data_IF_254963136622
#
_entry.id   IF_254963136622
#
_cell.length_a   1.000
_cell.length_b   1.000
_cell.length_c   1.000
_cell.angle_alpha   90.00
_cell.angle_beta   90.00
_cell.angle_gamma   90.00
#
_symmetry.space_group_name_H-M   'P 1'
#
loop_
_entity.id
_entity.type
_entity.pdbx_description
1 polymer ?
#
# COMPACT_ATOMS: atom_id res chain seq x y z
N UNK A 1 -38.50 -23.61 -36.31
CA UNK A 1 -37.07 -23.32 -36.17
C UNK A 1 -36.40 -21.52 -36.06
N UNK A 2 -37.49 -20.89 -36.52
CA UNK A 2 -36.78 -19.47 -36.80
C UNK A 2 -37.50 -19.05 -35.07
N UNK A 3 -37.74 -19.61 -33.90
CA UNK A 3 -38.11 -18.76 -32.45
C UNK A 3 -36.74 -19.16 -31.69
N UNK A 4 -36.24 -20.21 -31.98
CA UNK A 4 -34.97 -20.94 -31.53
C UNK A 4 -33.76 -19.73 -31.90
N UNK A 5 -33.77 -19.66 -32.86
CA UNK A 5 -32.31 -18.70 -33.33
C UNK A 5 -32.22 -17.36 -32.77
N UNK A 6 -33.90 -16.64 -32.80
CA UNK A 6 -34.33 -15.54 -32.52
C UNK A 6 -33.48 -14.92 -30.80
N UNK A 7 -34.08 -16.35 -29.87
CA UNK A 7 -34.02 -16.16 -28.69
C UNK A 7 -32.49 -16.39 -28.70
N UNK A 8 -31.82 -16.95 -29.42
CA UNK A 8 -29.91 -17.62 -29.06
C UNK A 8 -28.83 -16.21 -29.16
N UNK A 9 -29.71 -15.22 -30.04
CA UNK A 9 -29.13 -14.01 -30.86
C UNK A 9 -29.66 -13.34 -29.56
N UNK A 10 -30.75 -13.12 -29.37
CA UNK A 10 -30.92 -11.91 -28.13
C UNK A 10 -30.08 -12.15 -26.88
N UNK A 11 -29.90 -13.63 -26.30
CA UNK A 11 -29.30 -13.94 -25.21
C UNK A 11 -27.80 -13.46 -25.34
N UNK A 12 -27.35 -13.56 -26.54
CA UNK A 12 -25.78 -13.65 -26.95
C UNK A 12 -25.80 -11.90 -26.72
N UNK A 13 -26.55 -11.66 -27.50
CA UNK A 13 -26.34 -9.62 -27.42
C UNK A 13 -26.74 -9.12 -26.16
N UNK A 14 -27.71 -9.97 -24.98
CA UNK A 14 -27.48 -9.49 -23.71
C UNK A 14 -26.09 -9.71 -22.96
N UNK A 15 -25.72 -10.88 -23.36
CA UNK A 15 -24.12 -11.81 -22.24
C UNK A 15 -22.94 -10.23 -23.10
N UNK A 16 -22.96 -9.67 -23.79
CA UNK A 16 -21.66 -8.66 -24.72
C UNK A 16 -22.11 -7.57 -24.26
N UNK A 17 -23.00 -7.27 -23.55
CA UNK A 17 -23.41 -5.59 -22.42
C UNK A 17 -22.68 -5.58 -21.18
N UNK A 18 -22.24 -6.87 -20.43
CA UNK A 18 -21.72 -6.89 -19.29
C UNK A 18 -20.27 -6.96 -19.22
N UNK A 19 -19.60 -6.26 -20.54
CA UNK A 19 -18.27 -6.23 -20.43
C UNK A 19 -18.15 -4.19 -20.18
N UNK A 20 -18.64 -3.89 -18.90
CA UNK A 20 -17.73 -2.90 -18.76
C UNK A 20 -16.76 -2.48 -19.16
N UNK A 21 -16.20 -2.08 -19.38
CA UNK A 21 -14.91 -1.20 -20.48
C UNK A 21 -14.73 -0.10 -19.13
N UNK A 22 -13.62 -0.78 -18.58
CA UNK A 22 -13.08 0.76 -17.69
C UNK A 22 -13.03 1.81 -18.07
N UNK A 23 -13.58 2.78 -17.96
CA UNK A 23 -13.18 4.32 -18.33
C UNK A 23 -11.92 4.90 -18.50
N UNK A 24 -10.95 4.35 -20.03
CA UNK A 24 -10.19 5.15 -19.93
C UNK A 24 -10.16 6.65 -19.72
N UNK A 25 -9.03 7.29 -19.54
CA UNK A 25 -9.51 8.86 -19.45
C UNK A 25 -7.92 9.65 -19.91
N UNK A 26 -8.07 10.53 -20.35
CA UNK A 26 -6.87 11.51 -21.43
C UNK A 26 -5.98 12.15 -20.16
N UNK A 27 -5.29 12.06 -19.74
CA UNK A 27 -4.52 12.83 -18.40
C UNK A 27 -3.21 13.66 -19.20
N UNK A 28 -2.96 14.79 -18.07
CA UNK A 28 -1.87 15.43 -18.75
C UNK A 28 -1.38 15.67 -17.58
N UNK A 29 -0.03 16.01 -17.55
CA UNK A 29 0.83 16.18 -16.34
C UNK A 29 2.06 16.66 -16.29
N UNK A 30 2.71 17.62 -15.36
CA UNK A 30 3.75 18.62 -15.87
C UNK A 30 4.32 18.71 -14.71
N UNK A 31 6.16 18.10 -14.67
CA UNK A 31 6.61 18.13 -13.30
C UNK A 31 7.89 19.19 -13.42
N UNK A 32 8.52 20.11 -12.69
CA UNK A 32 9.73 20.35 -12.32
C UNK A 32 10.87 19.54 -11.29
N UNK A 33 11.77 19.32 -12.05
CA UNK A 33 12.96 18.55 -11.01
C UNK A 33 14.15 19.13 -10.97
N UNK A 34 14.46 19.60 -9.82
CA UNK A 34 15.57 20.42 -9.37
C UNK A 34 16.48 19.12 -8.95
N UNK A 35 17.66 18.72 -9.74
CA UNK A 35 18.34 17.58 -9.41
C UNK A 35 18.90 18.12 -8.68
N UNK A 36 19.89 16.74 -7.59
CA UNK A 36 21.03 17.21 -6.30
C UNK A 36 22.41 16.76 -8.09
N UNK A 37 23.12 17.21 -7.24
CA UNK A 37 24.65 17.39 -7.66
C UNK A 37 25.09 16.23 -8.26
N UNK A 38 24.81 14.75 -7.54
CA UNK A 38 25.25 13.43 -7.80
C UNK A 38 24.53 12.87 -8.66
N UNK A 39 23.52 13.35 -9.33
CA UNK A 39 22.28 12.81 -10.57
C UNK A 39 22.37 13.01 -11.58
N UNK A 40 22.77 12.14 -12.54
CA UNK A 40 23.01 11.92 -13.91
C UNK A 40 21.52 12.46 -14.51
N UNK A 41 21.99 13.14 -15.63
CA UNK A 41 20.34 13.88 -16.80
C UNK A 41 19.68 12.96 -16.87
N UNK A 42 19.85 11.46 -17.34
CA UNK A 42 19.22 10.48 -17.27
C UNK A 42 18.30 10.14 -16.60
N UNK A 43 19.25 10.52 -14.87
CA UNK A 43 18.08 9.79 -13.70
C UNK A 43 17.21 11.03 -13.39
N UNK A 44 17.62 11.93 -13.38
CA UNK A 44 16.47 13.83 -13.69
C UNK A 44 15.47 13.52 -14.33
N UNK A 45 15.93 12.92 -15.64
CA UNK A 45 14.76 13.12 -16.73
C UNK A 45 13.69 12.14 -16.73
N UNK A 46 14.23 10.49 -15.73
CA UNK A 46 13.24 9.64 -15.58
C UNK A 46 12.95 9.88 -14.32
N UNK A 47 13.29 10.37 -13.45
CA UNK A 47 12.59 11.00 -12.40
C UNK A 47 11.58 12.36 -12.60
N UNK A 48 11.82 13.19 -13.22
CA UNK A 48 11.22 14.08 -13.51
C UNK A 48 9.87 13.68 -13.96
N UNK A 49 9.76 12.28 -15.53
CA UNK A 49 8.80 11.79 -16.00
C UNK A 49 7.85 11.25 -15.15
N UNK A 50 8.43 10.25 -14.03
CA UNK A 50 7.86 9.47 -13.20
C UNK A 50 7.03 10.19 -12.50
N UNK A 51 7.29 11.68 -11.37
CA UNK A 51 6.66 12.51 -10.96
C UNK A 51 5.45 13.32 -12.22
N UNK A 52 5.85 13.65 -13.06
CA UNK A 52 4.91 14.23 -13.89
C UNK A 52 3.86 13.29 -14.13
N UNK A 53 3.84 12.09 -14.22
CA UNK A 53 2.63 10.87 -14.57
C UNK A 53 2.01 10.54 -13.23
N UNK A 54 2.53 10.47 -12.26
CA UNK A 54 1.93 10.55 -11.05
C UNK A 54 1.17 11.55 -10.55
N UNK A 55 1.95 12.85 -10.88
CA UNK A 55 0.87 14.10 -11.07
C UNK A 55 0.11 14.31 -11.70
N UNK A 56 -0.16 13.66 -12.84
CA UNK A 56 -1.18 13.85 -14.30
C UNK A 56 -2.55 12.49 -13.12
N UNK A 57 -1.94 11.29 -12.78
CA UNK A 57 -2.87 10.70 -11.98
C UNK A 57 -3.52 10.98 -10.97
N UNK A 58 -3.04 11.89 -9.89
CA UNK A 58 -3.61 12.55 -8.97
C UNK A 58 -4.70 13.31 -9.28
N UNK A 59 -3.99 14.78 -10.02
CA UNK A 59 -5.00 15.25 -10.68
C UNK A 59 -6.62 14.58 -11.20
N UNK A 60 -6.27 13.84 -12.29
CA UNK A 60 -7.40 12.93 -12.59
C UNK A 60 -8.50 12.26 -12.26
N UNK A 61 -7.74 11.08 -11.17
CA UNK A 61 -8.93 10.84 -10.43
C UNK A 61 -8.48 10.60 -8.67
N UNK A 62 -7.90 12.00 -8.50
CA UNK A 62 -7.49 12.08 -6.98
C UNK A 62 -6.79 11.46 -6.14
N UNK A 63 -6.24 11.87 -4.99
CA UNK A 63 -4.76 11.47 -4.24
C UNK A 63 -5.87 11.33 -2.87
N UNK A 64 -5.82 10.61 -1.98
CA UNK A 64 -5.84 10.99 -0.48
C UNK A 64 -4.54 11.26 -0.09
N UNK A 65 -3.94 12.09 -0.15
CA UNK A 65 -2.97 12.58 1.45
C UNK A 65 -3.32 12.62 2.87
N UNK A 66 -2.64 11.45 3.19
CA UNK A 66 -2.79 11.78 4.69
C UNK A 66 -1.87 12.95 5.38
N UNK A 67 -2.29 13.60 5.84
CA UNK A 67 -1.55 14.57 6.74
C UNK A 67 -0.26 14.79 7.77
N UNK A 68 -0.19 13.14 8.07
CA UNK A 68 0.44 12.33 9.13
C UNK A 68 2.44 12.67 8.54
N UNK A 69 2.05 12.81 7.10
CA UNK A 69 3.60 12.05 6.29
C UNK A 69 3.62 13.63 5.56
N UNK A 70 3.58 14.53 5.99
CA UNK A 70 4.17 16.07 5.77
C UNK A 70 5.43 15.75 6.42
N UNK A 71 5.66 15.64 7.14
CA UNK A 71 7.01 16.04 7.92
C UNK A 71 7.98 15.54 8.08
N UNK A 72 7.79 14.47 7.18
CA UNK A 72 8.93 13.21 7.15
C UNK A 72 9.61 13.71 5.51
N UNK A 73 8.95 14.39 4.83
CA UNK A 73 9.51 14.64 3.56
C UNK A 73 11.09 15.94 3.95
N UNK A 74 10.16 16.62 4.75
CA UNK A 74 11.17 17.55 5.31
C UNK A 74 12.70 17.35 5.61
N UNK A 75 13.20 16.48 5.77
CA UNK A 75 14.21 16.14 6.24
C UNK A 75 15.12 15.13 5.41
N UNK A 76 14.69 14.68 4.19
CA UNK A 76 15.40 13.91 3.57
C UNK A 76 15.56 14.06 2.40
N UNK A 77 16.76 15.34 1.67
CA UNK A 77 16.93 15.48 0.45
C UNK A 77 17.45 14.48 -0.44
N UNK A 78 16.45 13.90 -1.04
CA UNK A 78 17.26 13.21 -2.90
C UNK A 78 15.96 11.89 -2.88
N UNK A 79 14.61 11.04 -2.03
CA UNK A 79 14.03 10.40 -2.85
C UNK A 79 12.87 10.82 -3.68
N UNK A 80 12.76 10.16 -4.63
CA UNK A 80 12.05 10.47 -5.45
C UNK A 80 10.35 10.90 -5.16
N UNK A 81 9.41 11.13 -5.60
CA UNK A 81 8.13 12.04 -5.20
C UNK A 81 7.04 10.28 -5.74
N UNK A 82 7.76 9.46 -6.48
CA UNK A 82 7.29 8.19 -6.22
C UNK A 82 7.33 7.54 -5.13
N UNK A 83 8.37 7.56 -4.57
CA UNK A 83 8.67 7.41 -3.17
C UNK A 83 7.92 8.00 -1.80
N UNK A 84 7.43 9.23 -2.12
CA UNK A 84 6.84 9.85 -1.69
C UNK A 84 5.32 9.69 -1.45
N UNK A 85 4.72 9.40 -3.07
CA UNK A 85 3.28 9.06 -2.94
C UNK A 85 2.97 7.24 -2.02
N UNK A 86 4.11 7.05 -2.54
CA UNK A 86 4.00 5.05 -1.97
C UNK A 86 4.39 5.18 -0.22
N UNK A 87 5.01 6.75 0.23
CA UNK A 87 5.69 6.53 1.86
C UNK A 87 3.39 7.67 2.53
N UNK A 88 3.72 8.16 1.83
CA UNK A 88 2.64 9.35 2.08
C UNK A 88 0.82 8.90 2.45
N UNK A 89 0.67 7.63 2.32
CA UNK A 89 -0.27 6.76 2.31
C UNK A 89 -1.42 7.22 1.59
N UNK A 90 -0.71 7.63 0.27
CA UNK A 90 -1.72 7.81 -1.02
C UNK A 90 -2.00 7.21 -1.79
N UNK A 91 -3.09 6.74 -1.68
CA UNK A 91 -3.63 5.79 -2.55
C UNK A 91 -3.43 6.68 -4.50
N UNK A 92 -2.90 6.07 -4.64
CA UNK A 92 -3.02 6.71 -6.18
C UNK A 92 -3.68 5.24 -6.76
N UNK A 93 -5.49 5.95 -6.94
CA UNK A 93 -6.35 5.38 -7.40
C UNK A 93 -6.67 5.10 -9.04
N UNK A 94 -5.39 5.09 -9.87
CA UNK A 94 -5.09 5.07 -11.11
C UNK A 94 -3.83 4.35 -11.53
N UNK A 95 -3.97 3.69 -12.94
CA UNK A 95 -3.15 3.17 -13.48
C UNK A 95 -3.00 4.02 -14.69
N UNK A 96 -1.18 4.43 -15.23
CA UNK A 96 -0.99 5.08 -16.32
C UNK A 96 -1.28 3.86 -17.56
N UNK A 97 -1.46 3.90 -18.52
CA UNK A 97 -1.93 2.70 -19.24
C UNK A 97 -1.00 3.06 -20.67
N UNK A 98 -0.50 4.26 -21.08
CA UNK A 98 -0.03 4.18 -22.60
C UNK A 98 -0.07 5.58 -22.61
N UNK A 99 1.82 6.22 -22.70
CA UNK A 99 1.94 7.55 -23.00
C UNK A 99 1.67 8.07 -24.86
N UNK A 100 0.69 9.06 -25.10
CA UNK A 100 0.51 10.19 -26.53
C UNK A 100 1.51 10.75 -26.55
N UNK A 101 2.05 10.39 -27.48
CA UNK A 101 3.52 10.60 -27.90
C UNK A 101 4.52 11.50 -27.41
N UNK A 102 5.65 11.85 -27.47
CA UNK A 102 6.81 11.92 -26.46
C UNK A 102 6.50 13.23 -25.58
N UNK A 103 7.13 11.93 -24.48
CA UNK A 103 8.13 13.43 -23.61
C UNK A 103 8.45 14.72 -23.84
N UNK A 104 7.96 15.84 -23.16
CA UNK A 104 8.27 17.27 -24.19
C UNK A 104 9.66 17.85 -22.77
N UNK A 105 11.01 17.48 -23.03
CA UNK A 105 11.75 18.34 -22.10
C UNK A 105 12.65 19.29 -22.13
N UNK A 106 12.49 20.42 -21.39
CA UNK A 106 12.82 21.67 -21.32
C UNK A 106 14.08 21.90 -19.88
N UNK A 107 15.32 21.62 -20.35
CA UNK A 107 16.41 21.75 -19.24
C UNK A 107 17.38 22.42 -19.70
N UNK A 108 17.76 22.98 -17.91
CA UNK A 108 18.14 24.39 -17.67
C UNK A 108 19.67 23.99 -16.71
N UNK A 109 20.11 24.64 -16.70
CA UNK A 109 21.27 24.90 -15.26
C UNK A 109 21.34 26.33 -14.77
N UNK A 110 21.03 26.13 -13.61
CA UNK A 110 20.74 27.93 -12.71
C UNK A 110 21.69 27.76 -11.21
N UNK A 111 22.28 28.31 -11.60
CA UNK A 111 23.02 28.56 -9.62
C UNK A 111 23.62 27.16 -9.87
N UNK A 112 23.71 26.27 -10.22
CA UNK A 112 24.88 25.14 -9.78
C UNK A 112 24.09 23.74 -10.00
N UNK A 113 23.03 24.24 -10.04
CA UNK A 113 21.78 23.18 -10.14
C UNK A 113 20.82 22.64 -11.53
N UNK A 114 20.99 21.56 -11.62
CA UNK A 114 20.31 20.69 -13.02
C UNK A 114 18.88 20.87 -12.84
N UNK A 115 18.45 21.19 -13.85
CA UNK A 115 16.71 21.60 -13.61
C UNK A 115 16.35 21.04 -15.12
N UNK A 116 15.03 19.99 -14.61
CA UNK A 116 14.72 19.03 -16.15
C UNK A 116 13.03 19.54 -15.86
N UNK A 117 12.61 20.12 -16.44
CA UNK A 117 11.12 20.08 -16.38
C UNK A 117 10.86 19.32 -18.03
N UNK A 118 9.33 18.70 -17.37
CA UNK A 118 8.79 17.69 -18.39
C UNK A 118 7.29 18.05 -18.17
N UNK A 119 6.52 17.73 -20.05
CA UNK A 119 5.36 17.64 -20.18
C UNK A 119 5.67 15.75 -20.21
N UNK A 120 4.02 15.31 -19.87
CA UNK A 120 3.53 14.39 -20.49
C UNK A 120 1.94 14.53 -20.82
N UNK A 121 1.66 13.35 -22.03
CA UNK A 121 0.29 13.49 -21.80
C UNK A 121 -0.23 11.68 -22.32
N UNK A 122 -0.59 11.28 -21.47
CA UNK A 122 -1.20 9.63 -21.64
C UNK A 122 -2.55 9.19 -21.69
N UNK A 123 -2.36 8.28 -21.51
CA UNK A 123 -4.29 7.39 -21.09
C UNK A 123 -3.82 6.40 -19.83
N UNK A 124 -4.71 6.89 -18.94
CA UNK A 124 -5.32 6.32 -17.44
C UNK A 124 -6.59 5.98 -17.33
N UNK A 125 -6.39 4.58 -16.33
CA UNK A 125 -7.54 4.28 -16.22
C UNK A 125 -7.55 4.61 -14.16
N UNK A 126 -9.18 4.54 -13.95
CA UNK A 126 -9.41 4.45 -12.48
C UNK A 126 -8.78 2.88 -11.93
N UNK A 127 -8.21 2.51 -11.15
CA UNK A 127 -8.31 1.28 -10.35
C UNK A 127 -9.23 1.25 -9.10
N UNK A 128 -10.97 0.25 -9.78
CA UNK A 128 -11.61 0.44 -8.82
C UNK A 128 -10.94 -0.97 -8.23
N UNK A 129 -11.23 -0.50 -6.65
CA UNK A 129 -10.71 -2.16 -5.97
C UNK A 129 -12.60 -2.20 -5.47
N UNK A 130 -12.82 -3.11 -5.33
CA UNK A 130 -13.98 -3.58 -4.24
C UNK A 130 -13.72 -2.99 -3.00
N UNK A 131 -14.12 -2.57 -2.46
CA UNK A 131 -14.54 -1.78 -0.92
C UNK A 131 -14.91 -2.91 -0.24
N UNK A 132 -14.06 -4.05 0.64
CA UNK A 132 -14.48 -4.46 1.26
C UNK A 132 -14.67 -3.80 2.45
N UNK A 133 -15.73 -3.92 3.84
CA UNK A 133 -15.97 -3.14 4.88
C UNK A 133 -15.12 -3.58 6.16
N UNK A 134 -14.10 -4.00 6.42
CA UNK A 134 -13.22 -4.96 7.00
C UNK A 134 -13.32 -3.71 8.43
N UNK A 135 -13.45 -4.24 9.85
CA UNK A 135 -13.02 -3.80 10.92
C UNK A 135 -12.01 -4.14 11.49
N UNK A 136 -10.78 -3.06 11.77
CA UNK A 136 -9.91 -3.08 12.35
C UNK A 136 -9.71 -2.48 13.62
N UNK A 137 -9.09 -2.86 14.39
CA UNK A 137 -8.29 -2.14 15.99
C UNK A 137 -7.14 -1.88 16.18
N UNK A 138 -6.12 -1.02 16.14
CA UNK A 138 -4.82 -1.59 16.77
C UNK A 138 -5.57 -1.41 18.75
N UNK A 139 -5.18 -2.37 19.76
CA UNK A 139 -5.29 -2.58 21.00
C UNK A 139 -4.47 -2.36 21.57
N UNK A 140 -4.64 -1.53 22.76
CA UNK A 140 -3.37 -1.28 24.07
C UNK A 140 -3.39 -1.97 24.82
N UNK A 141 -2.93 -2.83 25.51
CA UNK A 141 -3.21 -3.61 27.04
C UNK A 141 -4.33 -4.35 27.08
N UNK A 142 -4.96 -4.94 26.37
CA UNK A 142 -6.10 -5.47 26.04
C UNK A 142 -7.33 -5.75 25.02
N UNK A 143 -7.21 -6.75 25.33
CA UNK A 143 -7.92 -7.47 24.08
C UNK A 143 -9.65 -7.31 23.27
N UNK A 144 -10.63 -6.38 24.07
CA UNK A 144 -11.80 -5.66 24.28
C UNK A 144 -11.28 -4.96 22.98
N UNK A 145 -12.53 -4.62 22.18
CA UNK A 145 -12.29 -3.37 21.29
C UNK A 145 -12.38 -1.94 21.39
N UNK A 146 -12.85 -2.27 22.42
CA UNK A 146 -12.74 -0.53 23.89
C UNK A 146 -11.40 -0.01 24.26
N UNK A 147 -10.16 -1.00 23.93
CA UNK A 147 -8.82 -0.89 23.94
C UNK A 147 -8.12 -0.09 22.77
N UNK A 148 -8.89 0.32 22.11
CA UNK A 148 -8.44 0.66 20.75
C UNK A 148 -7.88 2.14 21.07
N UNK A 149 -6.51 2.40 20.33
CA UNK A 149 -5.65 3.16 20.62
C UNK A 149 -4.45 3.30 19.49
N UNK A 150 -4.44 4.80 19.25
CA UNK A 150 -3.27 5.24 18.40
C UNK A 150 -1.62 5.35 19.13
N UNK A 151 -2.13 5.49 20.08
CA UNK A 151 -1.18 6.05 21.36
C UNK A 151 -0.72 4.43 22.23
N UNK A 152 0.68 4.55 22.23
CA UNK A 152 1.28 3.53 22.89
C UNK A 152 2.25 4.25 23.85
N UNK A 153 2.72 3.36 25.63
CA UNK A 153 3.85 3.67 25.96
C UNK A 153 4.86 2.70 25.73
N UNK A 154 6.27 2.62 25.72
CA UNK A 154 7.36 1.83 25.81
C UNK A 154 6.64 0.57 26.85
N UNK A 155 6.77 -0.47 26.45
CA UNK A 155 6.77 -1.27 27.26
C UNK A 155 4.80 -1.80 27.78
N UNK A 156 3.69 -1.48 26.40
CA UNK A 156 2.48 -1.82 26.11
C UNK A 156 2.55 -3.08 25.43
N UNK A 157 1.49 -3.71 25.94
CA UNK A 157 1.47 -4.85 24.90
C UNK A 157 0.59 -4.17 23.58
N UNK A 158 0.41 -5.10 22.58
CA UNK A 158 -0.24 -4.62 21.30
C UNK A 158 -0.67 -6.09 20.39
N UNK A 159 -2.33 -5.55 20.72
CA UNK A 159 -3.11 -6.68 19.85
C UNK A 159 -3.97 -5.73 18.86
N UNK A 160 -4.05 -7.18 17.85
CA UNK A 160 -4.99 -6.35 16.66
C UNK A 160 -6.11 -7.47 16.10
N UNK A 161 -7.52 -6.67 16.65
CA UNK A 161 -8.64 -7.02 16.37
C UNK A 161 -9.30 -6.84 14.50
N UNK A 162 -9.71 -7.74 14.39
CA UNK A 162 -10.10 -8.09 12.70
C UNK A 162 -11.62 -8.71 12.98
N UNK A 163 -11.99 -8.07 11.47
CA UNK A 163 -13.60 -8.58 11.37
C UNK A 163 -13.81 -8.41 9.88
N UNK A 164 -13.99 -9.82 9.69
CA UNK A 164 -14.40 -9.30 7.90
C UNK A 164 -15.80 -9.54 7.78
N UNK A 165 -16.25 -9.47 6.56
CA UNK A 165 -17.92 -9.78 6.13
C UNK A 165 -17.96 -10.70 5.35
N UNK A 166 -16.70 -10.72 4.66
CA UNK A 166 -16.09 -11.87 3.58
C UNK A 166 -15.66 -13.29 3.95
N UNK A 167 -15.34 -14.13 3.65
CA UNK A 167 -14.19 -14.94 3.87
C UNK A 167 -13.15 -14.53 2.89
N UNK A 168 -11.69 -14.86 3.75
CA UNK A 168 -10.47 -14.09 2.48
C UNK A 168 -9.47 -14.59 3.61
N UNK A 169 -8.02 -14.04 2.82
CA UNK A 169 -6.54 -14.32 3.74
C UNK A 169 -6.29 -12.71 4.25
N UNK A 170 -5.25 -12.56 4.98
CA UNK A 170 -4.92 -11.77 6.01
C UNK A 170 -3.39 -11.37 6.03
N UNK A 171 -3.26 -10.66 5.89
CA UNK A 171 -1.73 -10.28 6.27
C UNK A 171 -1.13 -9.19 7.08
N UNK A 172 -0.54 -8.89 7.90
CA UNK A 172 0.19 -8.14 8.90
C UNK A 172 1.14 -7.48 9.46
N UNK A 173 1.53 -5.86 8.63
CA UNK A 173 3.17 -5.38 9.07
C UNK A 173 3.08 -4.72 9.41
N UNK A 174 4.34 -4.40 10.42
CA UNK A 174 4.62 -3.09 10.78
C UNK A 174 5.81 -2.21 10.12
N UNK A 175 5.58 -1.38 9.88
CA UNK A 175 7.04 -0.60 9.58
C UNK A 175 7.44 0.36 10.23
N UNK A 176 8.11 0.41 10.79
CA UNK A 176 9.11 1.37 11.93
C UNK A 176 9.79 2.03 10.58
N UNK A 177 9.36 3.55 10.45
CA UNK A 177 9.55 4.78 9.90
C UNK A 177 11.04 5.53 10.25
N UNK A 178 11.29 5.07 11.69
CA UNK A 178 12.89 5.55 11.74
C UNK A 178 13.67 4.69 11.27
N UNK A 179 13.66 3.07 11.15
CA UNK A 179 14.61 2.19 10.29
C UNK A 179 14.31 1.78 8.59
N UNK A 180 13.25 2.30 8.83
CA UNK A 180 12.52 1.96 7.04
C UNK A 180 12.42 0.72 6.90
N UNK A 181 12.63 -0.20 8.09
CA UNK A 181 12.61 -1.87 7.97
C UNK A 181 10.63 -2.04 8.01
N UNK A 182 10.53 -3.31 7.54
CA UNK A 182 8.97 -3.57 7.50
C UNK A 182 9.24 -5.29 7.90
N UNK A 183 8.56 -5.65 9.24
CA UNK A 183 8.32 -6.39 9.87
C UNK A 183 7.05 -7.33 9.91
N UNK A 184 6.88 -7.97 9.28
CA UNK A 184 5.96 -9.52 9.23
C UNK A 184 5.15 -9.72 10.63
N UNK A 185 4.06 -9.19 11.01
CA UNK A 185 3.61 -9.67 11.53
C UNK A 185 2.31 -11.04 12.04
N UNK A 186 2.00 -11.11 10.97
CA UNK A 186 1.29 -12.14 10.22
C UNK A 186 1.13 -13.16 8.80
N UNK A 187 1.46 -13.83 8.57
CA UNK A 187 1.41 -14.89 9.08
C UNK A 187 2.55 -14.82 10.78
N UNK A 188 2.44 -15.36 11.55
CA UNK A 188 2.69 -15.98 12.73
C UNK A 188 4.38 -16.94 12.20
N UNK A 189 4.98 -16.43 12.44
CA UNK A 189 6.79 -16.62 12.26
C UNK A 189 6.99 -18.82 11.53
N UNK A 190 5.67 -19.36 12.48
CA UNK A 190 6.02 -21.06 12.67
C UNK A 190 4.95 -21.54 11.42
N UNK A 191 3.87 -20.19 10.66
CA UNK A 191 3.01 -20.54 10.01
C UNK A 191 3.52 -20.61 8.38
N UNK A 192 4.72 -20.29 8.54
CA UNK A 192 4.87 -20.44 6.76
C UNK A 192 4.94 -19.30 6.45
N UNK A 193 4.68 -19.17 4.40
CA UNK A 193 5.08 -17.86 3.78
C UNK A 193 3.40 -17.62 3.40
N UNK A 194 2.15 -18.48 3.75
CA UNK A 194 0.99 -18.23 2.90
C UNK A 194 0.36 -17.06 3.93
N UNK A 195 -0.56 -16.43 3.94
CA UNK A 195 -1.67 -15.71 5.04
C UNK A 195 -2.64 -16.05 5.95
N UNK A 196 -2.93 -15.63 6.73
CA UNK A 196 -3.90 -16.19 7.39
C UNK A 196 -5.79 -16.70 6.90
N UNK A 197 -5.82 -17.40 7.10
CA UNK A 197 -7.59 -17.35 6.61
C UNK A 197 -8.64 -17.22 7.27
N UNK A 198 -9.34 -16.10 7.16
CA UNK A 198 -10.33 -15.53 8.00
C UNK A 198 -11.68 -15.66 7.17
N UNK A 199 -12.06 -15.68 8.30
CA UNK A 199 -13.89 -16.55 8.36
C UNK A 199 -14.70 -15.91 8.15
N UNK A 200 -15.44 -15.12 7.54
CA UNK A 200 -16.46 -14.34 7.19
C UNK A 200 -17.12 -13.77 8.47
N UNK A 201 -17.58 -12.93 9.45
CA UNK A 201 -18.21 -12.66 10.56
C UNK A 201 -17.58 -13.43 12.10
N UNK A 202 -16.64 -14.08 11.70
CA UNK A 202 -16.20 -14.15 13.09
C UNK A 202 -15.09 -13.16 12.74
N UNK A 203 -15.21 -12.30 14.51
CA UNK A 203 -14.09 -11.80 15.10
C UNK A 203 -12.76 -12.70 15.29
N UNK A 204 -11.72 -12.09 15.44
CA UNK A 204 -10.44 -12.45 16.01
C UNK A 204 -9.65 -11.34 16.45
N UNK A 205 -8.75 -11.80 17.39
CA UNK A 205 -7.68 -10.77 18.36
C UNK A 205 -6.46 -11.47 18.11
N UNK A 206 -5.44 -11.25 17.11
CA UNK A 206 -4.29 -11.53 16.84
C UNK A 206 -3.62 -10.91 17.84
N UNK A 207 -1.90 -11.39 17.88
CA UNK A 207 -0.87 -11.45 19.18
C UNK A 207 -1.25 -11.28 20.85
N UNK A 208 -2.67 -12.40 20.82
CA UNK A 208 -2.85 -12.96 22.00
C UNK A 208 -2.98 -14.27 22.52
N UNK A 209 -2.26 -14.88 22.74
CA UNK A 209 -2.02 -16.22 23.37
C UNK A 209 -3.15 -16.60 24.22
N UNK A 210 -3.51 -16.12 24.51
CA UNK A 210 -5.37 -16.02 25.62
C UNK A 210 -6.50 -16.04 24.95
N UNK A 211 -6.45 -15.25 23.76
CA UNK A 211 -7.34 -15.67 22.57
C UNK A 211 -7.05 -16.25 21.46
N UNK A 212 -6.15 -16.72 21.42
CA UNK A 212 -5.88 -18.01 20.41
C UNK A 212 -6.28 -19.62 20.44
N UNK A 213 -6.88 -20.27 19.53
CA UNK A 213 -6.85 -21.47 19.53
C UNK A 213 -6.03 -22.94 20.13
N UNK A 214 -4.75 -21.66 19.05
CA UNK A 214 -3.01 -22.35 19.65
C UNK A 214 -1.79 -21.82 20.25
N UNK A 215 -2.12 -21.64 21.44
CA UNK A 215 -1.60 -20.59 21.77
C UNK A 215 0.24 -20.18 21.92
N UNK A 216 0.63 -21.90 21.48
CA UNK A 216 2.08 -22.03 21.16
C UNK A 216 2.82 -21.14 20.04
N UNK A 217 1.77 -21.17 18.85
CA UNK A 217 1.74 -20.45 17.20
C UNK A 217 2.04 -18.57 17.70
N UNK A 218 1.59 -18.73 18.63
CA UNK A 218 1.12 -17.10 18.54
C UNK A 218 2.32 -15.99 19.14
N UNK A 219 2.73 -15.00 18.09
CA UNK A 219 3.87 -14.06 18.53
C UNK A 219 3.02 -13.11 19.65
N UNK A 220 3.25 -12.86 20.42
CA UNK A 220 3.02 -11.34 21.63
C UNK A 220 3.96 -10.55 20.89
N UNK A 221 3.34 -9.66 20.52
CA UNK A 221 4.16 -7.81 20.53
C UNK A 221 3.94 -7.06 21.96
N UNK A 222 5.13 -6.58 22.33
CA UNK A 222 5.34 -5.59 23.12
C UNK A 222 5.75 -4.37 22.62
N UNK A 223 5.26 -3.16 22.55
CA UNK A 223 5.94 -1.82 21.73
C UNK A 223 6.87 -1.27 22.36
N UNK A 224 7.83 -0.98 21.97
CA UNK A 224 9.64 -0.87 22.22
C UNK A 224 9.80 0.82 21.59
N UNK A 225 10.35 1.95 22.63
CA UNK A 225 10.71 3.15 21.71
C UNK A 225 12.12 2.87 22.67
N UNK A 226 12.88 3.64 21.66
CA UNK A 226 14.38 3.66 22.09
C UNK A 226 14.50 5.38 22.18
N UNK A 227 13.63 6.06 21.57
CA UNK A 227 13.65 7.65 21.44
C UNK A 227 12.32 8.46 22.07
N UNK A 228 12.41 9.54 22.54
CA UNK A 228 11.22 10.77 23.72
C UNK A 228 10.07 9.87 22.52
N UNK A 229 9.91 9.70 21.54
CA UNK A 229 8.56 9.49 20.29
C UNK A 229 9.06 8.94 19.05
N UNK A 230 8.42 7.81 18.91
CA UNK A 230 8.95 7.07 17.56
C UNK A 230 7.33 6.57 16.95
N UNK A 231 7.33 6.52 15.79
CA UNK A 231 6.23 7.03 14.60
C UNK A 231 6.24 5.50 13.91
N UNK A 232 5.37 4.65 13.93
CA UNK A 232 5.10 3.61 12.70
C UNK A 232 3.66 3.05 12.57
N UNK A 233 3.80 2.36 11.32
CA UNK A 233 2.52 2.26 10.44
C UNK A 233 2.18 0.43 10.61
N UNK A 234 0.69 0.23 11.25
CA UNK A 234 0.25 -1.28 10.96
C UNK A 234 -0.27 -0.98 9.64
N UNK A 235 0.12 -2.02 8.62
CA UNK A 235 -0.42 -2.32 7.25
C UNK A 235 -1.43 -3.83 7.45
N UNK A 236 -2.45 -3.54 7.04
CA UNK A 236 -3.56 -4.96 7.57
C UNK A 236 -3.72 -4.64 6.06
N UNK A 237 -3.10 -6.18 5.18
CA UNK A 237 -3.45 -6.50 3.81
C UNK A 237 -4.61 -7.62 4.24
N UNK A 238 -6.04 -7.59 3.69
CA UNK A 238 -6.83 -8.05 3.29
C UNK A 238 -7.11 -8.75 2.46
N UNK A 239 -7.29 -9.97 1.26
CA UNK A 239 -8.24 -9.95 0.21
C UNK A 239 -9.11 -11.10 0.11
N UNK A 240 -9.56 -11.48 -0.67
CA UNK A 240 -10.52 -12.76 -1.23
C UNK A 240 -10.13 -13.64 -1.46
N UNK A 241 -9.18 -13.28 -2.29
CA UNK A 241 -7.79 -14.45 -2.76
C UNK A 241 -6.55 -14.26 -2.10
N UNK A 242 -6.08 -15.72 -2.55
CA UNK A 242 -4.92 -16.26 -1.58
C UNK A 242 -3.79 -15.24 -1.47
N UNK A 243 -3.37 -14.61 -0.82
CA UNK A 243 -1.89 -14.05 -0.92
C UNK A 243 -0.59 -14.14 -0.07
N UNK A 244 0.02 -14.47 -0.72
CA UNK A 244 1.47 -14.87 -0.12
C UNK A 244 2.06 -13.92 0.56
N UNK A 245 2.74 -13.68 1.46
CA UNK A 245 3.64 -13.05 2.24
C UNK A 245 4.99 -12.49 1.28
N UNK A 246 5.19 -11.01 1.40
CA UNK A 246 6.26 -10.75 0.94
C UNK A 246 7.89 -11.15 1.37
N UNK A 247 8.53 -11.33 0.79
CA UNK A 247 9.84 -12.69 1.20
C UNK A 247 10.93 -11.63 0.87
N UNK A 248 11.94 -11.70 1.41
CA UNK A 248 13.08 -10.59 1.06
C UNK A 248 13.98 -12.16 1.15
N UNK A 249 14.75 -12.10 -0.19
CA UNK A 249 15.46 -13.22 -0.61
C UNK A 249 16.81 -13.13 0.25
N UNK A 250 16.94 -12.63 1.17
CA UNK A 250 18.46 -12.91 2.16
C UNK A 250 17.68 -13.63 3.43
N UNK A 251 16.34 -13.38 3.13
CA UNK A 251 15.80 -13.82 5.01
C UNK A 251 16.32 -15.63 5.46
N UNK A 252 17.37 -16.37 5.20
CA UNK A 252 17.25 -17.29 5.50
C UNK A 252 17.57 -17.96 6.97
N UNK A 253 17.55 -16.63 7.85
CA UNK A 253 17.66 -17.00 9.64
C UNK A 253 17.54 -15.80 10.50
N UNK A 254 16.75 -14.34 9.51
CA UNK A 254 16.80 -13.21 10.57
C UNK A 254 14.70 -13.54 11.13
N UNK A 255 14.27 -13.38 12.26
CA UNK A 255 13.33 -13.41 13.25
C UNK A 255 12.77 -11.50 13.96
N UNK A 256 12.47 -10.61 13.10
CA UNK A 256 10.68 -11.82 12.45
C UNK A 256 11.44 -11.44 10.71
N UNK A 257 10.56 -11.91 10.08
CA UNK A 257 10.84 -11.74 8.58
C UNK A 257 10.94 -10.49 8.15
N UNK A 258 11.88 -9.45 7.95
CA UNK A 258 12.42 -8.23 7.59
C UNK A 258 12.56 -8.15 6.40
N UNK A 259 11.77 -6.99 5.79
CA UNK A 259 12.07 -6.46 4.26
C UNK A 259 12.25 -4.53 4.59
N UNK A 260 13.08 -4.35 3.50
CA UNK A 260 13.33 -2.79 3.42
C UNK A 260 11.83 -2.54 3.00
N UNK A 261 11.44 -1.47 3.22
CA UNK A 261 10.33 -0.82 2.76
C UNK A 261 10.06 -0.57 1.62
N UNK A 262 11.21 -0.18 0.57
CA UNK A 262 11.09 0.09 -0.72
C UNK A 262 10.87 -1.30 -1.37
N UNK A 263 11.35 -2.67 -0.76
CA UNK A 263 10.37 -3.89 -1.50
C UNK A 263 9.52 -4.13 -0.96
N UNK A 264 9.21 -3.93 0.16
CA UNK A 264 7.79 -3.84 0.29
C UNK A 264 6.54 -3.46 -0.58
N UNK A 265 6.88 -2.01 -0.61
CA UNK A 265 6.25 -1.15 -1.95
C UNK A 265 6.06 -1.96 -3.40
N UNK A 266 7.26 -2.53 -3.65
CA UNK A 266 7.24 -2.94 -4.64
C UNK A 266 5.93 -4.24 -4.69
N UNK A 267 6.40 -5.37 -3.25
CA UNK A 267 5.40 -6.25 -3.41
C UNK A 267 3.90 -5.68 -3.42
N UNK A 268 3.51 -4.78 -2.87
CA UNK A 268 1.94 -3.90 -2.28
C UNK A 268 1.63 -3.60 -3.54
N UNK A 269 2.38 -3.12 -4.54
CA UNK A 269 1.83 -2.32 -5.80
C UNK A 269 1.45 -3.58 -6.74
N UNK A 270 2.41 -4.60 -6.47
CA UNK A 270 2.39 -5.81 -7.45
C UNK A 270 0.49 -6.39 -7.28
N UNK A 271 0.70 -6.75 -5.72
CA UNK A 271 -0.29 -7.22 -5.25
C UNK A 271 -1.92 -6.56 -5.52
N UNK A 272 -1.79 -5.11 -5.27
CA UNK A 272 -3.04 -4.41 -5.60
C UNK A 272 -3.47 -4.37 -6.96
N UNK A 273 -1.73 -4.87 -7.93
CA UNK A 273 -2.94 -4.93 -9.62
C UNK A 273 -3.13 -5.84 -10.11
N UNK A 274 -2.36 -7.09 -9.24
CA UNK A 274 -2.93 -8.78 -9.00
C UNK A 274 -4.24 -8.71 -8.71
N UNK A 275 -4.47 -8.26 -8.06
CA UNK A 275 -5.65 -8.41 -7.01
C UNK A 275 -6.56 -7.22 -6.69
N UNK A 276 -7.30 -7.13 -7.51
CA UNK A 276 -7.82 -5.45 -7.31
C UNK A 276 -9.41 -6.10 -5.78
N UNK A 277 -9.59 -7.35 -5.08
CA UNK A 277 -10.20 -7.46 -4.15
C UNK A 277 -9.31 -7.00 -2.99
N UNK A 278 -8.10 -6.30 -2.93
CA UNK A 278 -6.87 -6.10 -1.93
C UNK A 278 -7.39 -4.94 -1.25
N UNK A 279 -7.24 -5.27 -0.20
CA UNK A 279 -7.68 -4.01 0.64
C UNK A 279 -6.37 -3.78 1.79
N UNK A 280 -6.21 -2.52 1.60
CA UNK A 280 -4.91 -2.36 2.30
C UNK A 280 -5.49 -1.11 3.41
N UNK A 281 -5.47 -1.33 4.32
CA UNK A 281 -5.64 -0.46 5.66
C UNK A 281 -4.50 -0.54 6.29
N UNK A 282 -4.52 0.99 6.94
CA UNK A 282 -3.13 1.69 7.54
C UNK A 282 -3.57 2.48 8.77
N UNK A 283 -2.53 1.83 9.69
CA UNK A 283 -3.04 2.19 11.47
C UNK A 283 -1.44 2.63 11.54
N UNK A 284 -1.78 4.41 11.65
CA UNK A 284 -0.34 5.12 12.38
C UNK A 284 -0.56 4.75 13.72
N UNK A 285 -0.10 4.09 14.42
CA UNK A 285 0.92 4.17 15.94
C UNK A 285 2.11 5.68 16.41
N UNK A 286 1.97 5.79 17.46
CA UNK A 286 3.05 6.28 18.56
C UNK A 286 3.77 5.80 19.38
N UNK A 287 4.59 5.76 19.89
CA UNK A 287 5.06 5.23 20.43
C UNK A 287 5.95 5.85 21.50
N UNK A 288 5.36 6.44 22.85
CA UNK A 288 5.93 7.50 23.79
C UNK A 288 6.81 6.87 24.92
N UNK A 289 8.16 7.33 24.97
CA UNK A 289 8.92 6.72 25.94
C UNK A 289 8.55 6.73 27.50
#
# INVERSE_FOLDING_TARGET
MGRLRVILVVGFCLFALCLQAQKTKKVHGEYVYYAPENVTLEEAKRTALERAKIQALAGAFGTIVSQSNLTIIRNNNAESFSDFLLLGGSEVKAEWLETIGEPLYDISYTDGMLIVRVSITGQAREIVSAKIDVEVKVLRNGTEPKYESSEFRNGDDMYLYFKSPIDGYLIVYLLDEKTMQVYCLLPYRNLGVGAVKIIHDKPYVFFSAEKSEDPAEVDEYVMTCSSSLEYNVIYVIFSKNEITKALDSRSISSIPDELSFKNFQKWLSNLTKADNTASVIRKNIIIEK
#
